data_IF_420364567840
#
_entry.id   IF_420364567840
#
_cell.length_a   1.000
_cell.length_b   1.000
_cell.length_c   1.000
_cell.angle_alpha   90.00
_cell.angle_beta   90.00
_cell.angle_gamma   90.00
#
_symmetry.space_group_name_H-M   'P 1'
#
loop_
_entity.id
_entity.type
_entity.pdbx_description
1 polymer ?
#
# COMPACT_ATOMS: atom_id res chain seq x y z
N UNK A 1 -17.72 16.99 -21.86
CA UNK A 1 -17.27 15.47 -21.14
C UNK A 1 -16.13 15.26 -21.29
N UNK A 2 -15.50 14.94 -20.50
CA UNK A 2 -14.41 14.73 -20.28
C UNK A 2 -13.80 13.06 -20.77
N UNK A 3 -13.47 12.61 -21.15
CA UNK A 3 -13.65 11.26 -21.44
C UNK A 3 -12.35 10.59 -20.31
N UNK A 4 -12.47 9.82 -19.64
CA UNK A 4 -11.99 9.42 -18.32
C UNK A 4 -11.28 8.17 -19.21
N UNK A 5 -9.96 8.12 -19.27
CA UNK A 5 -9.33 6.99 -20.04
C UNK A 5 -9.81 5.34 -19.50
N UNK A 6 -10.16 4.41 -20.52
CA UNK A 6 -10.87 3.49 -19.52
C UNK A 6 -9.74 2.39 -18.70
N UNK A 7 -8.49 3.11 -19.19
CA UNK A 7 -7.49 1.88 -18.58
C UNK A 7 -7.34 2.20 -16.89
N UNK A 8 -7.59 3.77 -16.77
CA UNK A 8 -7.21 4.34 -14.98
C UNK A 8 -8.81 3.53 -14.06
N UNK A 9 -9.93 2.87 -14.95
CA UNK A 9 -11.11 2.44 -14.27
C UNK A 9 -10.21 1.16 -13.61
N UNK A 10 -10.15 0.39 -14.94
CA UNK A 10 -9.85 -1.22 -14.30
C UNK A 10 -8.66 -0.86 -13.18
N UNK A 11 -7.43 -0.22 -13.47
CA UNK A 11 -6.53 -0.09 -12.72
C UNK A 11 -6.79 -0.28 -11.04
N UNK A 12 -8.28 0.94 -10.78
CA UNK A 12 -8.74 0.93 -9.80
C UNK A 12 -9.66 -0.21 -8.84
N UNK A 13 -10.17 -0.95 -9.92
CA UNK A 13 -10.73 -2.38 -8.78
C UNK A 13 -9.67 -3.39 -8.51
N UNK A 14 -8.52 -2.97 -9.14
CA UNK A 14 -7.74 -4.28 -9.43
C UNK A 14 -6.81 -3.81 -7.72
N UNK A 15 -6.99 -2.53 -7.66
CA UNK A 15 -6.27 -1.70 -6.36
C UNK A 15 -6.95 -2.02 -5.19
N UNK A 16 -8.69 -2.09 -5.31
CA UNK A 16 -9.52 -2.70 -4.18
C UNK A 16 -9.72 -3.92 -3.44
N UNK A 17 -8.90 -4.93 -4.64
CA UNK A 17 -8.71 -6.52 -4.33
C UNK A 17 -7.72 -6.64 -3.90
N UNK A 18 -6.51 -5.41 -3.72
CA UNK A 18 -5.50 -5.65 -2.83
C UNK A 18 -5.20 -5.61 -1.61
N UNK A 19 -4.25 -6.67 -0.81
CA UNK A 19 -4.13 -6.40 0.40
C UNK A 19 -3.73 -4.52 1.23
N UNK A 20 -4.23 -4.55 2.09
CA UNK A 20 -3.90 -2.67 2.37
C UNK A 20 -2.95 -2.55 2.38
N UNK A 21 -2.24 -1.59 1.88
CA UNK A 21 -0.86 -0.72 1.77
C UNK A 21 -0.73 0.16 2.60
N UNK A 22 0.30 0.59 3.32
CA UNK A 22 0.99 1.78 3.58
C UNK A 22 2.04 2.16 3.25
N UNK A 23 2.05 3.31 1.89
CA UNK A 23 2.86 3.38 0.95
C UNK A 23 3.61 2.39 0.14
N UNK A 24 4.98 2.05 -0.04
CA UNK A 24 5.15 0.94 -0.56
C UNK A 24 5.22 -0.52 0.30
N UNK A 25 4.89 -0.02 1.49
CA UNK A 25 4.83 -1.36 2.18
C UNK A 25 3.39 -2.00 2.36
N UNK A 26 3.46 -3.52 2.42
CA UNK A 26 1.88 -4.27 2.87
C UNK A 26 1.51 -3.72 4.11
N UNK A 27 0.57 -3.66 4.77
CA UNK A 27 0.17 -4.25 6.18
C UNK A 27 0.58 -5.28 6.80
N UNK A 28 0.85 -6.52 6.08
CA UNK A 28 0.90 -7.51 6.61
C UNK A 28 2.53 -7.72 6.60
N UNK A 29 3.10 -6.96 6.22
CA UNK A 29 4.93 -6.89 5.79
C UNK A 29 5.39 -6.39 7.19
N UNK A 30 4.73 -4.83 7.27
CA UNK A 30 4.97 -4.41 8.47
C UNK A 30 4.94 -4.87 9.50
N UNK A 31 3.49 -5.93 9.89
CA UNK A 31 2.93 -6.47 11.06
C UNK A 31 4.36 -7.79 11.17
N UNK A 32 4.73 -8.44 10.03
CA UNK A 32 6.16 -9.19 10.14
C UNK A 32 7.31 -8.90 10.70
N UNK A 33 7.27 -7.28 9.76
CA UNK A 33 9.28 -7.34 10.67
C UNK A 33 9.11 -6.59 11.82
N UNK A 34 7.83 -6.36 12.15
CA UNK A 34 7.64 -6.21 13.54
C UNK A 34 7.73 -7.24 15.12
N UNK A 35 6.94 -8.08 14.58
CA UNK A 35 6.47 -9.46 15.41
C UNK A 35 7.74 -10.21 15.58
N UNK A 36 8.11 -10.36 14.19
CA UNK A 36 9.06 -11.73 14.17
C UNK A 36 10.49 -11.25 15.17
N UNK A 37 11.15 -10.16 14.94
CA UNK A 37 12.63 -9.86 15.53
C UNK A 37 12.19 -9.88 17.35
N UNK A 38 10.90 -8.94 17.43
CA UNK A 38 10.19 -9.00 18.93
C UNK A 38 10.30 -10.34 19.55
N UNK A 39 9.20 -11.23 19.22
CA UNK A 39 9.33 -12.63 19.35
C UNK A 39 10.69 -13.36 19.67
N UNK A 40 11.58 -13.41 18.42
CA UNK A 40 13.09 -13.68 17.93
C UNK A 40 14.21 -13.36 19.34
N UNK A 41 13.43 -11.86 19.76
CA UNK A 41 14.15 -11.16 20.70
C UNK A 41 13.84 -12.05 22.09
N UNK A 42 12.80 -12.08 22.09
CA UNK A 42 12.35 -12.97 23.97
C UNK A 42 12.04 -14.30 23.31
N UNK A 43 12.39 -15.28 22.34
CA UNK A 43 13.04 -16.91 21.93
C UNK A 43 14.99 -16.90 22.72
N UNK A 44 14.90 -15.86 21.96
CA UNK A 44 16.66 -15.56 22.25
C UNK A 44 17.10 -14.42 23.61
N UNK A 45 16.48 -14.32 24.02
CA UNK A 45 16.83 -13.75 25.68
C UNK A 45 17.69 -12.68 24.85
N UNK A 46 17.98 -11.58 23.90
CA UNK A 46 18.62 -11.36 23.41
C UNK A 46 18.39 -10.08 22.67
N UNK A 47 18.95 -8.94 22.86
CA UNK A 47 18.32 -7.54 22.73
C UNK A 47 19.21 -7.27 21.30
N UNK A 48 20.45 -7.89 20.72
CA UNK A 48 21.02 -7.61 19.63
C UNK A 48 19.73 -8.06 18.41
N UNK A 49 18.78 -9.12 18.40
CA UNK A 49 17.61 -9.41 17.85
C UNK A 49 17.25 -8.10 17.36
N UNK A 50 16.45 -7.40 17.68
CA UNK A 50 15.98 -5.71 17.14
C UNK A 50 17.37 -5.34 15.96
N UNK A 51 18.14 -5.40 15.64
CA UNK A 51 19.15 -5.09 14.73
C UNK A 51 18.84 -5.77 13.82
N UNK A 52 17.68 -6.80 13.55
CA UNK A 52 17.38 -7.23 11.98
C UNK A 52 16.52 -7.07 11.98
N UNK A 53 15.30 -5.51 12.57
CA UNK A 53 14.59 -4.85 11.93
C UNK A 53 14.72 -4.08 10.66
N UNK A 54 15.79 -3.19 11.06
CA UNK A 54 15.78 -2.46 9.81
C UNK A 54 15.88 -3.30 8.77
N UNK A 55 16.90 -4.48 8.72
CA UNK A 55 17.42 -5.33 7.80
C UNK A 55 15.77 -5.90 6.88
N UNK A 56 14.78 -6.09 7.97
CA UNK A 56 13.71 -6.95 7.56
C UNK A 56 12.51 -5.92 6.99
N UNK A 57 13.38 -4.56 7.14
CA UNK A 57 12.07 -3.21 6.70
C UNK A 57 12.75 -3.15 5.25
N UNK A 58 13.84 -3.51 5.16
CA UNK A 58 15.07 -3.00 3.73
C UNK A 58 14.08 -4.19 2.73
N UNK A 59 14.32 -5.20 3.14
CA UNK A 59 13.88 -6.46 2.27
C UNK A 59 12.29 -6.32 2.17
N UNK A 60 11.81 -6.05 3.16
CA UNK A 60 10.32 -5.97 2.35
C UNK A 60 9.97 -4.48 1.60
N UNK A 61 10.51 -3.85 1.86
CA UNK A 61 10.69 -2.79 0.73
C UNK A 61 10.94 -3.08 -0.65
N UNK A 62 12.03 -3.97 -0.42
CA UNK A 62 12.66 -4.26 -2.20
C UNK A 62 11.60 -5.14 -2.44
N UNK A 63 11.17 -6.21 -1.92
CA UNK A 63 9.57 -7.44 -2.65
C UNK A 63 8.45 -5.85 -2.91
N UNK A 64 8.17 -5.42 -1.99
CA UNK A 64 7.27 -4.15 -2.06
C UNK A 64 6.94 -3.61 -3.45
N UNK A 65 8.34 -2.71 -3.12
CA UNK A 65 8.68 -2.22 -4.17
C UNK A 65 8.81 -1.95 -5.93
N UNK A 66 9.13 -3.81 -5.61
CA UNK A 66 8.73 -4.33 -7.18
C UNK A 66 7.06 -4.63 -8.08
N UNK A 67 6.52 -4.40 -7.30
CA UNK A 67 5.16 -4.29 -7.74
C UNK A 67 4.95 -3.21 -8.26
N UNK A 68 4.61 -4.15 -9.48
CA UNK A 68 4.81 -3.05 -10.91
C UNK A 68 3.10 -2.02 -10.71
N UNK A 69 2.43 -1.73 -9.97
CA UNK A 69 0.96 -1.53 -9.94
C UNK A 69 1.00 -0.63 -9.03
N UNK A 70 1.77 -0.33 -8.12
CA UNK A 70 1.81 0.34 -6.39
C UNK A 70 1.83 1.82 -7.03
N UNK A 71 2.53 2.26 -7.99
CA UNK A 71 3.08 3.00 -9.01
C UNK A 71 1.84 3.80 -9.89
N UNK A 72 1.03 2.73 -10.27
CA UNK A 72 0.21 3.37 -11.54
C UNK A 72 -1.03 3.36 -10.80
N UNK A 73 -1.59 2.58 -9.42
CA UNK A 73 -2.39 2.87 -8.61
C UNK A 73 -2.49 4.24 -7.78
N UNK A 74 -1.17 5.00 -7.73
CA UNK A 74 -1.14 6.01 -6.56
C UNK A 74 -0.92 7.33 -7.57
N UNK A 75 -0.60 6.70 -8.46
CA UNK A 75 -0.86 7.82 -10.10
C UNK A 75 -2.36 7.96 -10.23
N UNK A 76 -3.12 6.80 -10.27
CA UNK A 76 -4.57 7.03 -10.61
C UNK A 76 -5.21 7.31 -10.11
N UNK A 77 -5.09 7.22 -8.56
CA UNK A 77 -5.64 7.51 -7.39
C UNK A 77 -5.60 9.13 -7.32
N UNK A 78 -4.66 9.68 -7.69
CA UNK A 78 -4.38 11.53 -7.60
C UNK A 78 -4.74 11.79 -8.81
N UNK A 79 -4.93 11.27 -9.82
CA UNK A 79 -5.67 11.63 -11.20
C UNK A 79 -6.99 11.62 -10.77
N UNK A 80 -8.07 10.85 -10.29
CA UNK A 80 -9.31 10.59 -9.57
C UNK A 80 -10.13 12.16 -9.71
N UNK A 81 -10.97 12.27 -10.50
CA UNK A 81 -11.54 13.64 -10.54
C UNK A 81 -12.54 13.90 -9.01
N UNK A 82 -12.75 14.77 -8.41
CA UNK A 82 -13.18 15.37 -7.43
C UNK A 82 -14.52 15.28 -7.82
N UNK A 83 -15.06 14.66 -6.56
CA UNK A 83 -16.76 14.37 -6.93
C UNK A 83 -17.31 15.73 -6.94
N UNK A 84 -18.63 15.99 -7.49
CA UNK A 84 -19.31 17.17 -7.43
C UNK A 84 -19.78 17.12 -5.78
N UNK A 85 -19.76 16.32 -5.03
CA UNK A 85 -20.39 16.43 -3.49
C UNK A 85 -18.86 16.36 -2.75
N UNK A 86 -17.77 16.83 -3.19
CA UNK A 86 -16.54 16.77 -2.08
C UNK A 86 -17.32 17.42 -0.98
N UNK A 87 -17.57 18.53 -1.49
CA UNK A 87 -17.79 19.37 -0.18
C UNK A 87 -18.35 19.16 1.02
N UNK A 88 -18.98 17.97 0.80
CA UNK A 88 -19.89 17.34 2.02
C UNK A 88 -18.83 16.36 2.71
N UNK A 89 -18.81 15.09 1.97
CA UNK A 89 -18.20 13.87 1.81
C UNK A 89 -16.64 13.48 1.77
N UNK A 90 -16.33 14.88 1.25
CA UNK A 90 -14.29 14.56 1.04
C UNK A 90 -14.55 13.62 -0.14
N UNK A 91 -15.30 12.60 -0.64
CA UNK A 91 -14.60 11.86 -1.51
C UNK A 91 -14.51 12.06 -2.80
N UNK A 92 -13.71 11.43 -3.85
CA UNK A 92 -13.45 11.05 -5.16
C UNK A 92 -14.32 10.59 -6.28
N UNK A 93 -15.35 10.47 -6.96
CA UNK A 93 -15.93 9.95 -7.82
C UNK A 93 -15.25 9.09 -8.48
N UNK A 94 -15.47 8.06 -8.22
CA UNK A 94 -14.85 6.49 -9.17
C UNK A 94 -16.03 5.87 -9.91
N UNK A 95 -16.23 5.83 -10.72
CA UNK A 95 -17.26 5.61 -11.51
C UNK A 95 -16.57 4.44 -12.63
N UNK A 96 -16.64 2.93 -12.14
CA UNK A 96 -16.38 2.14 -12.98
C UNK A 96 -17.52 1.63 -13.82
N UNK A 97 -17.36 1.79 -15.05
CA UNK A 97 -18.46 0.88 -16.30
C UNK A 97 -18.92 -0.61 -15.87
#
# INVERSE_FOLDING_TARGET
MAEQDPDEGEVLVVAMARPSMVGPFTLSSILISLITPVLAALLLRSLYVLVTMPILFAAAYWICSKDVYLFGVLRAAFKLRASRLRKLWGYRSYAPR
#
